data_IF_376473654622
#
_entry.id   IF_376473654622
#
_cell.length_a   1.000
_cell.length_b   1.000
_cell.length_c   1.000
_cell.angle_alpha   90.00
_cell.angle_beta   90.00
_cell.angle_gamma   90.00
#
_symmetry.space_group_name_H-M   'P 1'
#
loop_
_entity.id
_entity.type
_entity.pdbx_description
1 polymer ?
#
# COMPACT_ATOMS: atom_id res chain seq x y z
N UNK A 1 -6.85 -3.15 5.12
CA UNK A 1 -7.85 -3.81 4.54
C UNK A 1 -8.35 -5.85 4.91
N UNK A 2 -9.46 -5.48 5.23
CA UNK A 2 -9.67 -7.11 4.79
C UNK A 2 -10.20 -6.98 3.00
N UNK A 3 -9.84 -8.09 2.58
CA UNK A 3 -10.41 -8.46 1.30
C UNK A 3 -12.01 -8.85 1.07
N UNK A 4 -12.74 -7.85 1.23
CA UNK A 4 -13.99 -7.93 1.20
C UNK A 4 -14.63 -8.13 0.31
N UNK A 5 -13.95 -7.00 -0.71
CA UNK A 5 -15.06 -6.25 -2.34
C UNK A 5 -13.80 -7.20 -2.92
N UNK A 6 -14.28 -7.08 -4.14
CA UNK A 6 -13.42 -7.28 -5.44
C UNK A 6 -12.75 -5.80 -6.34
N UNK A 7 -11.72 -5.84 -6.35
CA UNK A 7 -11.42 -4.44 -6.47
C UNK A 7 -11.72 -4.02 -7.62
N UNK A 8 -11.95 -4.66 -8.89
CA UNK A 8 -13.04 -3.95 -9.94
C UNK A 8 -14.07 -4.41 -10.04
N UNK A 9 -14.60 -4.68 -9.21
CA UNK A 9 -16.13 -4.10 -9.09
C UNK A 9 -16.25 -2.43 -8.44
N UNK A 10 -15.38 -2.41 -7.24
CA UNK A 10 -15.36 -0.87 -6.62
C UNK A 10 -15.06 -0.11 -8.02
N UNK A 11 -13.69 0.08 -7.98
CA UNK A 11 -13.14 0.92 -9.12
C UNK A 11 -14.42 1.00 -10.17
N UNK A 12 -15.47 0.07 -10.62
CA UNK A 12 -16.55 0.44 -11.62
C UNK A 12 -17.64 1.32 -10.71
N UNK A 13 -17.62 0.62 -9.71
CA UNK A 13 -19.09 1.18 -9.11
C UNK A 13 -18.36 2.67 -8.79
N UNK A 14 -17.60 3.28 -8.53
CA UNK A 14 -17.07 4.49 -8.20
C UNK A 14 -16.94 5.12 -9.92
N UNK A 15 -16.46 5.13 -10.94
CA UNK A 15 -16.84 4.92 -12.24
C UNK A 15 -17.88 5.73 -12.20
N UNK A 16 -18.70 4.83 -12.50
CA UNK A 16 -20.41 5.33 -12.70
C UNK A 16 -20.86 6.28 -11.20
N UNK A 17 -20.38 6.27 -10.64
CA UNK A 17 -20.79 6.62 -9.02
C UNK A 17 -21.90 5.97 -8.91
N UNK A 18 -22.25 4.76 -8.60
CA UNK A 18 -22.91 3.82 -8.02
C UNK A 18 -23.26 3.68 -6.52
N UNK A 19 -23.48 4.00 -5.62
CA UNK A 19 -23.63 3.13 -3.83
C UNK A 19 -24.02 1.63 -3.97
N UNK A 20 -22.59 1.15 -3.57
CA UNK A 20 -22.76 0.15 -2.68
C UNK A 20 -23.14 -0.61 -1.83
N UNK A 21 -23.93 -2.04 -1.56
CA UNK A 21 -24.45 -1.95 0.13
C UNK A 21 -23.71 -3.63 0.61
N UNK A 22 -22.67 -3.96 1.52
CA UNK A 22 -21.92 -4.79 1.34
C UNK A 22 -22.47 -5.25 2.70
N UNK A 23 -23.42 -6.62 2.92
CA UNK A 23 -24.56 -7.34 3.70
C UNK A 23 -23.52 -8.29 4.40
N UNK A 24 -24.33 -9.03 5.20
CA UNK A 24 -23.69 -10.07 5.90
C UNK A 24 -24.27 -11.57 5.16
N UNK A 25 -23.15 -12.46 5.17
CA UNK A 25 -24.28 -13.63 4.37
C UNK A 25 -24.90 -14.41 5.45
N UNK A 26 -24.61 -13.95 6.08
CA UNK A 26 -25.36 -14.89 7.95
C UNK A 26 -26.42 -14.42 8.00
N UNK A 27 -26.88 -13.26 7.30
CA UNK A 27 -28.89 -12.68 7.92
C UNK A 27 -29.39 -13.53 7.40
N UNK A 28 -30.14 -13.72 8.13
CA UNK A 28 -31.59 -14.42 7.55
C UNK A 28 -32.53 -14.23 6.70
N UNK A 29 -32.28 -15.29 5.63
CA UNK A 29 -33.66 -15.03 4.52
C UNK A 29 -34.79 -14.75 4.40
N UNK A 30 -35.42 -14.28 5.70
CA UNK A 30 -36.43 -13.94 6.32
C UNK A 30 -36.64 -12.74 6.91
N UNK A 31 -35.70 -11.73 6.85
CA UNK A 31 -35.49 -10.55 7.19
C UNK A 31 -36.30 -9.48 6.39
N UNK A 32 -37.15 -8.48 6.71
CA UNK A 32 -37.24 -7.62 6.40
C UNK A 32 -37.07 -6.90 5.51
N UNK A 33 -37.25 -6.48 4.01
CA UNK A 33 -36.60 -5.89 3.15
C UNK A 33 -36.42 -4.35 3.44
N UNK A 34 -36.90 -3.83 4.36
CA UNK A 34 -36.53 -2.09 4.72
C UNK A 34 -35.73 -2.19 6.21
N UNK A 35 -35.25 -3.50 6.68
CA UNK A 35 -34.09 -3.69 7.61
C UNK A 35 -33.01 -4.17 7.45
N UNK A 36 -33.02 -4.63 6.21
CA UNK A 36 -31.95 -5.21 5.20
C UNK A 36 -31.54 -4.08 4.64
N UNK A 37 -32.22 -3.38 4.12
CA UNK A 37 -32.02 -1.71 3.26
C UNK A 37 -31.06 -1.03 4.52
N UNK A 38 -31.49 -1.03 5.92
CA UNK A 38 -30.91 -0.17 6.63
C UNK A 38 -28.88 -0.98 7.30
N UNK A 39 -29.33 -2.39 7.07
CA UNK A 39 -28.43 -3.02 7.74
C UNK A 39 -26.80 -2.80 6.76
N UNK A 40 -25.63 -3.54 7.55
CA UNK A 40 -24.66 -3.58 6.61
C UNK A 40 -23.87 -2.09 6.36
N UNK A 41 -22.67 -2.20 5.66
CA UNK A 41 -21.79 -1.15 5.38
C UNK A 41 -22.39 -0.55 4.04
N UNK A 42 -23.16 0.91 3.72
CA UNK A 42 -23.07 1.39 2.73
C UNK A 42 -21.52 2.18 2.11
N UNK A 43 -21.16 1.80 0.96
CA UNK A 43 -20.25 2.21 0.47
C UNK A 43 -20.69 3.39 -0.63
N UNK A 44 -20.50 4.70 -0.57
CA UNK A 44 -21.24 5.96 -1.58
C UNK A 44 -20.06 6.86 -1.94
N UNK A 45 -20.27 7.80 -2.15
CA UNK A 45 -19.12 8.69 -2.69
C UNK A 45 -19.96 10.37 -2.63
N UNK A 46 -20.76 9.83 -1.99
CA UNK A 46 -21.68 11.49 -0.91
C UNK A 46 -20.58 11.65 -0.10
N UNK A 47 -19.74 13.03 0.38
CA UNK A 47 -19.30 13.79 1.27
C UNK A 47 -20.37 14.36 2.06
N UNK A 48 -20.45 13.49 3.36
CA UNK A 48 -21.19 14.32 4.17
C UNK A 48 -20.60 15.68 4.66
N UNK A 49 -21.10 16.57 4.21
CA UNK A 49 -20.39 18.05 4.57
C UNK A 49 -20.56 18.19 5.64
N UNK A 50 -21.27 17.70 6.81
CA UNK A 50 -21.23 17.93 8.70
C UNK A 50 -20.00 17.15 9.38
N UNK A 51 -19.33 16.40 8.52
CA UNK A 51 -18.42 15.60 9.34
C UNK A 51 -17.16 16.42 9.66
N UNK A 52 -16.80 16.86 10.41
CA UNK A 52 -15.42 17.47 10.12
C UNK A 52 -14.24 17.01 10.59
N UNK A 53 -13.66 16.74 9.03
CA UNK A 53 -12.75 15.72 8.74
C UNK A 53 -11.92 15.40 9.72
N UNK A 54 -11.66 14.07 9.85
CA UNK A 54 -10.78 13.22 10.21
C UNK A 54 -9.97 13.16 9.52
N UNK A 55 -8.73 13.88 10.01
CA UNK A 55 -7.30 14.17 8.63
C UNK A 55 -7.53 12.16 8.48
N UNK A 56 -7.43 11.51 9.58
CA UNK A 56 -6.74 9.97 9.02
C UNK A 56 -8.11 9.30 9.56
N UNK A 57 -8.99 8.43 8.92
CA UNK A 57 -9.86 8.22 8.12
C UNK A 57 -9.18 6.42 8.54
N UNK A 58 -8.26 6.06 8.39
CA UNK A 58 -8.02 4.37 9.35
C UNK A 58 -6.63 4.05 8.82
N UNK A 59 -5.98 2.65 9.21
CA UNK A 59 -5.28 2.02 9.09
C UNK A 59 -5.58 1.12 7.99
N UNK A 60 -4.69 0.99 6.84
CA UNK A 60 -4.97 -0.33 5.87
C UNK A 60 -3.40 -0.99 6.06
N UNK A 61 -3.68 -2.33 5.61
CA UNK A 61 -2.51 -3.09 5.66
C UNK A 61 -2.29 -4.20 4.76
N UNK A 62 -1.16 -4.81 4.11
CA UNK A 62 -1.22 -5.60 3.15
C UNK A 62 -0.19 -6.82 3.60
N UNK A 63 -0.12 -7.95 4.00
CA UNK A 63 0.35 -9.07 4.12
C UNK A 63 0.94 -9.19 2.67
N UNK A 64 2.06 -10.42 2.81
CA UNK A 64 2.55 -11.43 1.80
C UNK A 64 3.16 -10.71 0.68
N UNK A 65 3.74 -9.31 0.90
CA UNK A 65 4.61 -8.40 0.01
C UNK A 65 6.12 -8.67 0.12
N UNK A 66 6.93 -8.45 -0.80
CA UNK A 66 8.37 -8.77 -1.24
C UNK A 66 8.79 -7.68 -1.68
N UNK A 67 9.75 -6.91 -1.32
CA UNK A 67 10.79 -5.97 -1.85
C UNK A 67 12.40 -6.57 -2.41
N UNK A 68 12.01 -5.90 -3.42
CA UNK A 68 13.53 -6.39 -4.24
C UNK A 68 14.16 -4.43 -4.48
N UNK A 69 14.88 -4.87 -3.97
CA UNK A 69 16.07 -3.60 -5.24
C UNK A 69 17.43 -4.30 -5.86
N UNK A 70 17.39 -3.44 -7.11
CA UNK A 70 18.03 -3.21 -8.28
C UNK A 70 19.21 -2.47 -7.89
N UNK A 71 20.75 -2.46 -7.95
CA UNK A 71 21.34 -1.56 -6.95
C UNK A 71 22.72 -1.20 -8.01
N UNK A 72 22.50 -0.07 -7.92
CA UNK A 72 24.15 0.49 -8.76
C UNK A 72 23.90 0.60 -10.29
N UNK A 73 23.21 0.75 -11.17
CA UNK A 73 22.40 0.72 -12.55
C UNK A 73 22.69 2.07 -13.11
N UNK A 74 23.20 2.16 -14.34
CA UNK A 74 23.53 3.62 -14.55
C UNK A 74 22.13 4.54 -14.12
N UNK A 75 22.56 5.74 -14.30
CA UNK A 75 21.30 6.94 -13.95
C UNK A 75 20.99 7.39 -15.41
N UNK A 76 20.88 6.82 -16.58
CA UNK A 76 20.22 6.76 -17.90
C UNK A 76 18.96 7.11 -18.38
N UNK A 77 18.00 7.48 -18.87
CA UNK A 77 17.23 7.46 -19.69
C UNK A 77 16.52 5.67 -20.05
N UNK A 78 15.39 5.68 -19.47
CA UNK A 78 15.23 4.34 -19.90
C UNK A 78 15.35 2.81 -18.90
N UNK A 79 15.90 3.42 -18.04
CA UNK A 79 16.54 2.44 -16.78
C UNK A 79 15.40 1.52 -16.32
N UNK A 80 14.29 2.61 -16.13
CA UNK A 80 13.40 2.25 -15.02
C UNK A 80 12.14 1.17 -16.16
N UNK A 81 12.25 0.91 -17.28
CA UNK A 81 11.14 0.45 -18.51
C UNK A 81 12.35 -1.29 -18.24
N UNK A 82 13.99 -0.59 -18.70
CA UNK A 82 14.42 -1.75 -19.11
C UNK A 82 14.65 -3.24 -17.97
N UNK A 83 14.32 -1.98 -16.25
CA UNK A 83 14.17 -3.23 -14.99
C UNK A 83 12.87 -3.56 -15.06
N UNK A 84 11.56 -3.16 -15.39
CA UNK A 84 10.40 -3.75 -14.91
C UNK A 84 9.42 -4.10 -16.14
N UNK A 85 10.38 -4.01 -17.51
CA UNK A 85 10.05 -4.49 -19.00
C UNK A 85 9.67 -5.94 -18.46
N UNK A 86 10.50 -6.66 -18.42
CA UNK A 86 11.00 -7.94 -18.23
C UNK A 86 9.80 -8.98 -17.14
N UNK A 87 9.73 -7.88 -16.27
CA UNK A 87 9.04 -8.04 -14.70
C UNK A 87 7.36 -7.73 -15.18
N UNK A 88 7.47 -7.47 -16.04
CA UNK A 88 5.63 -7.28 -16.87
C UNK A 88 5.44 -8.58 -17.68
N UNK A 89 6.31 -8.59 -18.74
CA UNK A 89 6.30 -9.64 -19.83
C UNK A 89 6.40 -11.01 -18.76
N UNK A 90 6.70 -11.30 -17.70
CA UNK A 90 6.74 -12.47 -16.86
C UNK A 90 5.03 -12.25 -16.34
N UNK A 91 4.56 -11.28 -15.90
CA UNK A 91 3.21 -11.08 -15.52
C UNK A 91 3.50 -11.11 -13.96
N UNK A 92 3.98 -10.50 -13.63
CA UNK A 92 4.76 -9.98 -12.21
C UNK A 92 4.11 -8.67 -11.99
N UNK A 93 2.71 -8.53 -11.07
CA UNK A 93 2.97 -7.24 -10.40
C UNK A 93 3.71 -6.53 -9.69
N UNK A 94 3.99 -5.11 -9.82
CA UNK A 94 4.71 -4.36 -8.90
C UNK A 94 3.86 -3.43 -8.63
N UNK A 95 3.56 -3.41 -7.30
CA UNK A 95 3.40 -1.57 -6.67
C UNK A 95 4.18 -0.67 -6.20
N UNK A 96 4.94 -0.71 -5.30
CA UNK A 96 5.84 0.26 -4.71
C UNK A 96 6.93 0.42 -5.81
N UNK A 97 7.33 1.83 -6.01
CA UNK A 97 8.51 1.95 -7.14
C UNK A 97 9.20 2.51 -6.47
N UNK A 98 10.57 3.04 -5.79
CA UNK A 98 11.45 3.70 -5.62
C UNK A 98 12.31 4.07 -6.26
N UNK A 99 12.82 5.16 -6.78
CA UNK A 99 14.24 5.12 -7.34
C UNK A 99 15.26 6.08 -6.98
N UNK A 100 16.22 6.32 -6.49
CA UNK A 100 16.77 7.59 -6.10
C UNK A 100 18.23 7.23 -6.93
N UNK A 101 18.70 8.52 -6.95
CA UNK A 101 19.86 8.99 -7.86
C UNK A 101 20.88 9.32 -6.92
N UNK A 102 22.06 8.56 -7.14
CA UNK A 102 23.33 8.68 -6.09
C UNK A 102 24.49 9.55 -7.15
N UNK A 103 25.17 10.06 -6.13
CA UNK A 103 26.43 10.99 -6.81
C UNK A 103 27.09 10.34 -7.71
N UNK A 104 27.58 8.90 -7.81
CA UNK A 104 28.05 8.59 -9.16
C UNK A 104 27.47 8.20 -10.55
N UNK A 105 26.29 8.94 -10.69
CA UNK A 105 25.90 8.69 -12.37
C UNK A 105 25.30 7.24 -11.85
N UNK A 106 24.87 6.96 -11.01
CA UNK A 106 24.40 5.13 -10.37
C UNK A 106 23.17 5.41 -10.17
N UNK A 107 22.19 4.35 -9.94
CA UNK A 107 20.97 4.12 -9.41
C UNK A 107 20.56 2.90 -8.75
N UNK A 108 19.85 3.36 -7.52
CA UNK A 108 19.15 1.63 -6.73
C UNK A 108 17.91 2.45 -7.22
N UNK A 109 17.04 1.14 -7.78
CA UNK A 109 15.57 1.10 -7.83
C UNK A 109 15.31 -0.46 -6.98
N UNK A 110 14.07 0.45 -6.15
CA UNK A 110 13.57 -0.90 -5.43
C UNK A 110 11.70 -0.64 -5.81
N UNK A 111 11.08 -1.86 -5.98
CA UNK A 111 9.90 -1.95 -6.15
C UNK A 111 9.31 -3.32 -4.84
N UNK A 112 8.36 -3.62 -4.98
CA UNK A 112 7.44 -4.60 -4.40
C UNK A 112 6.85 -5.19 -5.44
N UNK A 113 6.77 -6.65 -4.85
CA UNK A 113 5.69 -7.91 -5.51
C UNK A 113 5.11 -8.47 -4.71
N UNK A 114 4.33 -9.31 -5.14
CA UNK A 114 3.49 -10.56 -4.45
C UNK A 114 4.72 -11.48 -4.08
N UNK A 115 4.83 -12.11 -2.53
CA UNK A 115 5.70 -13.00 -1.81
C UNK A 115 5.78 -14.52 -2.83
N UNK A 116 4.81 -14.08 -3.18
CA UNK A 116 4.76 -15.60 -4.40
C UNK A 116 4.94 -15.61 -5.86
N UNK A 117 5.60 -14.40 -5.74
CA UNK A 117 6.39 -13.99 -7.36
C UNK A 117 7.65 -13.60 -7.18
N UNK A 118 8.08 -13.49 -4.95
CA UNK A 118 9.44 -13.17 -5.48
C UNK A 118 10.33 -13.73 -5.73
N UNK A 119 10.08 -15.23 -5.55
CA UNK A 119 11.66 -15.62 -5.93
C UNK A 119 11.88 -16.05 -7.90
N UNK A 120 10.58 -15.88 -8.27
CA UNK A 120 10.93 -15.92 -10.05
C UNK A 120 11.25 -14.19 -10.28
N UNK A 121 10.75 -13.25 -9.75
CA UNK A 121 11.70 -12.31 -10.09
C UNK A 121 12.52 -12.08 -9.89
N UNK A 122 13.44 -12.68 -8.90
CA UNK A 122 14.56 -12.59 -8.22
C UNK A 122 15.64 -13.25 -9.66
N UNK A 123 15.14 -14.47 -9.84
CA UNK A 123 15.90 -14.84 -10.63
C UNK A 123 16.10 -14.30 -12.14
N UNK A 124 14.73 -13.86 -12.47
CA UNK A 124 14.66 -13.32 -13.85
C UNK A 124 15.65 -11.60 -13.37
N UNK A 125 15.44 -11.05 -12.76
CA UNK A 125 16.66 -9.54 -12.59
C UNK A 125 18.09 -10.18 -13.10
N UNK A 126 18.04 -11.17 -11.71
CA UNK A 126 19.79 -11.65 -12.10
C UNK A 126 20.22 -12.21 -13.30
N UNK A 127 19.37 -13.12 -14.02
CA UNK A 127 19.65 -13.48 -15.54
C UNK A 127 19.65 -12.58 -16.34
N UNK A 128 18.76 -11.67 -16.67
CA UNK A 128 18.64 -10.73 -17.43
C UNK A 128 18.76 -9.60 -17.58
N UNK A 129 18.24 -8.97 -16.28
CA UNK A 129 18.74 -7.70 -16.20
C UNK A 129 19.96 -6.93 -15.42
N UNK A 130 20.33 -7.80 -14.84
CA UNK A 130 21.82 -7.23 -14.16
C UNK A 130 23.08 -7.16 -15.05
N UNK A 131 22.83 -8.61 -15.88
CA UNK A 131 24.44 -8.36 -16.90
C UNK A 131 23.58 -7.31 -18.13
N UNK A 132 22.39 -6.85 -18.39
CA UNK A 132 22.10 -6.49 -19.43
C UNK A 132 22.70 -4.69 -18.76
N UNK A 133 22.06 -4.26 -17.76
CA UNK A 133 22.40 -3.02 -17.37
C UNK A 133 23.68 -3.08 -16.59
N UNK A 134 24.47 -3.73 -16.07
CA UNK A 134 25.65 -3.50 -15.47
C UNK A 134 25.32 -2.99 -14.04
N UNK A 135 24.18 -3.87 -14.05
CA UNK A 135 23.82 -3.17 -12.25
C UNK A 135 24.86 -4.70 -11.27
N UNK A 136 24.87 -2.80 -10.16
CA UNK A 136 26.04 -4.43 -8.50
C UNK A 136 25.27 -5.37 -8.58
N UNK A 137 24.04 -5.29 -7.95
CA UNK A 137 23.57 -7.10 -7.94
C UNK A 137 21.68 -6.60 -7.24
N UNK A 138 21.48 -7.48 -7.45
CA UNK A 138 19.86 -7.63 -6.90
C UNK A 138 19.68 -7.83 -5.48
N UNK A 139 19.30 -7.71 -4.62
CA UNK A 139 18.64 -8.19 -3.15
C UNK A 139 17.24 -8.08 -2.84
N UNK A 140 16.91 -8.79 -2.14
CA UNK A 140 15.50 -8.27 -1.66
C UNK A 140 15.33 -9.21 -0.12
N UNK A 141 14.16 -9.02 -0.18
CA UNK A 141 13.26 -9.41 1.23
C UNK A 141 12.15 -9.59 1.22
N UNK A 142 11.76 -10.98 1.56
CA UNK A 142 10.33 -11.60 1.00
C UNK A 142 9.94 -11.63 2.10
N UNK A 143 9.65 -11.15 3.39
CA UNK A 143 9.16 -10.88 4.84
C UNK A 143 8.99 -9.29 4.90
N UNK A 144 8.10 -8.52 4.03
CA UNK A 144 7.55 -7.48 4.32
C UNK A 144 5.86 -6.97 4.38
N UNK A 145 5.70 -5.98 5.03
CA UNK A 145 4.52 -5.81 5.32
C UNK A 145 4.22 -4.01 4.98
N UNK A 146 3.27 -3.62 4.29
CA UNK A 146 2.95 -2.23 3.82
C UNK A 146 1.81 -1.61 4.93
N UNK A 147 1.68 -1.02 5.41
CA UNK A 147 1.38 -0.16 6.63
C UNK A 147 0.56 1.47 5.84
N UNK A 148 -0.76 1.32 5.69
CA UNK A 148 -0.93 2.69 5.15
C UNK A 148 -1.80 3.58 6.41
N UNK A 149 -1.46 4.77 6.54
CA UNK A 149 -2.52 5.82 6.89
C UNK A 149 -2.98 6.36 5.61
N UNK A 150 -4.72 6.05 6.11
CA UNK A 150 -5.58 6.70 4.92
C UNK A 150 -6.67 7.91 5.38
N UNK A 151 -6.71 8.79 4.88
CA UNK A 151 -7.43 9.89 4.95
C UNK A 151 -8.11 10.89 3.74
N UNK A 152 -8.34 11.87 4.07
CA UNK A 152 -8.88 13.19 3.10
C UNK A 152 -7.49 14.21 2.78
N UNK A 153 -6.86 14.34 1.89
CA UNK A 153 -6.21 15.78 2.10
C UNK A 153 -4.68 15.53 2.87
N UNK A 154 -4.45 13.65 2.93
CA UNK A 154 -3.00 13.66 3.01
C UNK A 154 -1.90 14.11 3.32
N UNK A 155 -1.82 15.02 1.78
CA UNK A 155 -0.84 15.97 1.18
C UNK A 155 -0.97 17.52 1.63
N UNK A 156 -1.91 17.47 2.06
CA UNK A 156 -2.23 18.98 2.10
C UNK A 156 -2.23 19.22 3.87
N UNK A 157 -1.73 18.37 4.70
CA UNK A 157 -2.23 18.39 6.25
C UNK A 157 -0.39 18.25 6.93
N UNK A 158 0.13 18.89 7.36
CA UNK A 158 1.40 19.10 7.67
C UNK A 158 1.49 18.49 9.19
N UNK A 159 2.37 17.24 9.02
CA UNK A 159 2.94 16.82 10.01
C UNK A 159 2.49 15.27 10.18
N UNK A 160 0.97 14.80 8.91
CA UNK A 160 0.42 13.37 9.54
C UNK A 160 1.88 12.17 9.00
N UNK A 161 2.67 12.59 8.21
CA UNK A 161 3.38 11.27 7.92
C UNK A 161 4.64 11.70 8.93
N UNK A 162 4.92 12.88 9.83
CA UNK A 162 5.88 13.02 10.96
C UNK A 162 5.42 12.24 11.70
N UNK A 163 3.90 12.17 12.12
CA UNK A 163 3.42 11.44 13.11
C UNK A 163 3.65 10.12 13.18
N UNK A 164 3.47 9.48 11.87
CA UNK A 164 3.22 8.38 11.69
C UNK A 164 4.92 8.03 11.96
N UNK A 165 5.67 8.43 11.09
CA UNK A 165 7.27 8.21 11.03
C UNK A 165 7.78 8.16 12.95
N UNK A 166 7.09 9.07 13.86
CA UNK A 166 7.52 9.43 14.97
C UNK A 166 7.12 7.77 15.80
N UNK A 167 5.82 7.16 15.67
CA UNK A 167 5.17 6.41 16.64
C UNK A 167 5.50 5.14 16.17
N UNK A 168 6.34 4.68 14.67
CA UNK A 168 7.08 3.46 14.36
C UNK A 168 8.11 3.41 15.27
N UNK A 169 9.03 4.68 14.91
CA UNK A 169 10.34 5.07 16.14
C UNK A 169 10.09 4.71 17.08
N UNK A 170 9.13 5.15 18.24
CA UNK A 170 9.18 5.07 19.82
C UNK A 170 8.92 3.39 19.80
N UNK A 171 8.56 2.86 18.73
CA UNK A 171 7.80 1.29 19.08
C UNK A 171 9.07 0.39 18.26
N UNK A 172 10.47 1.33 17.98
CA UNK A 172 11.47 0.46 17.48
C UNK A 172 11.73 0.06 15.91
N UNK A 173 10.55 0.63 14.90
CA UNK A 173 9.93 -0.31 13.81
C UNK A 173 10.42 0.50 13.01
N UNK A 174 11.56 -0.12 12.52
CA UNK A 174 12.48 0.35 10.94
C UNK A 174 11.55 0.69 9.71
N UNK A 175 11.61 1.72 9.31
CA UNK A 175 10.87 1.65 7.69
C UNK A 175 11.95 1.95 6.11
N UNK A 176 11.41 1.00 5.70
CA UNK A 176 12.33 0.41 5.06
C UNK A 176 12.28 1.22 3.16
N UNK A 177 10.85 1.39 2.75
CA UNK A 177 10.12 2.73 1.98
C UNK A 177 9.15 3.55 2.52
N UNK A 178 9.13 4.24 1.47
CA UNK A 178 7.97 5.43 1.64
C UNK A 178 7.67 5.62 0.67
N UNK A 179 6.10 5.55 0.54
CA UNK A 179 5.40 6.15 -0.60
C UNK A 179 3.56 7.07 -0.40
N UNK A 180 3.61 8.09 -0.61
CA UNK A 180 2.69 9.44 -0.51
C UNK A 180 1.67 9.25 -1.73
N UNK A 181 0.23 9.57 -1.40
CA UNK A 181 -0.41 10.06 -2.15
C UNK A 181 -1.47 10.91 -1.43
N UNK A 182 -2.46 11.53 -2.83
CA UNK A 182 -3.40 12.59 -1.87
C UNK A 182 -4.66 11.73 -0.77
N UNK A 183 -5.05 10.28 -0.66
CA UNK A 183 -5.59 9.82 -0.07
C UNK A 183 -4.85 9.21 1.54
N UNK A 184 -3.22 8.65 0.75
CA UNK A 184 -2.39 7.99 2.31
C UNK A 184 -1.18 7.82 2.23
N UNK A 185 -0.66 7.79 2.97
CA UNK A 185 0.67 7.50 3.20
C UNK A 185 0.88 6.34 3.84
N UNK A 186 1.63 5.48 2.81
CA UNK A 186 2.29 4.07 2.93
C UNK A 186 3.85 4.03 3.21
N UNK A 187 4.19 2.93 4.53
CA UNK A 187 5.47 2.67 4.40
C UNK A 187 5.48 1.08 4.59
N UNK A 188 6.71 0.47 4.21
CA UNK A 188 7.36 -1.23 3.98
C UNK A 188 8.09 -1.06 5.27
N UNK A 189 7.31 -2.20 6.10
CA UNK A 189 8.51 -2.27 7.08
C UNK A 189 8.40 -3.94 7.05
N UNK A 190 9.36 -4.77 7.95
CA UNK A 190 9.27 -5.74 8.17
C UNK A 190 7.74 -6.87 8.72
N UNK A 191 7.37 -7.70 8.07
CA UNK A 191 6.42 -8.29 8.47
C UNK A 191 6.11 -8.31 9.81
N UNK A 192 7.22 -8.82 10.66
CA UNK A 192 7.11 -9.41 12.15
C UNK A 192 6.53 -8.12 12.94
N UNK A 193 6.52 -7.05 12.50
CA UNK A 193 6.31 -5.66 13.06
C UNK A 193 4.82 -5.40 13.04
N UNK A 194 4.07 -6.49 11.70
CA UNK A 194 2.65 -5.47 11.27
C UNK A 194 1.22 -5.12 12.48
N UNK A 195 1.49 -6.37 13.43
CA UNK A 195 0.26 -6.23 14.53
C UNK A 195 0.50 -5.15 15.26
N UNK A 196 2.38 -4.49 15.51
CA UNK A 196 2.16 -3.62 16.50
C UNK A 196 2.51 -2.54 16.02
N UNK A 197 2.85 -2.17 14.54
CA UNK A 197 2.48 -0.97 13.94
C UNK A 197 1.17 -0.55 13.56
N UNK A 198 0.30 -1.47 13.28
CA UNK A 198 -1.05 -1.35 12.93
C UNK A 198 -1.50 -0.56 14.43
N UNK A 199 -1.56 -1.61 15.42
CA UNK A 199 -2.16 -1.23 17.07
C UNK A 199 -1.69 0.34 17.45
N UNK A 200 0.10 0.09 17.32
CA UNK A 200 -0.05 1.95 17.79
C UNK A 200 -0.54 3.13 16.68
N UNK A 201 -0.29 2.89 15.51
CA UNK A 201 -0.90 3.74 14.83
C UNK A 201 -2.27 4.17 14.97
N UNK A 202 -3.01 3.30 15.16
CA UNK A 202 -4.35 3.21 15.09
C UNK A 202 -4.86 3.99 16.94
N UNK A 203 -4.33 3.81 17.78
CA UNK A 203 -4.18 4.64 19.04
C UNK A 203 -3.51 6.23 19.12
N UNK A 204 -2.43 6.46 17.91
CA UNK A 204 -1.88 7.62 18.14
C UNK A 204 -2.68 8.32 16.87
N UNK A 205 -3.61 7.99 16.51
CA UNK A 205 -4.41 8.48 15.52
C UNK A 205 -5.99 8.46 16.09
N UNK A 206 -6.27 8.25 17.24
CA UNK A 206 -7.49 8.29 17.85
C UNK A 206 -8.40 7.62 17.29
N UNK A 207 -8.33 7.02 16.62
CA UNK A 207 -9.23 5.67 15.69
C UNK A 207 -10.04 4.76 16.26
N UNK A 208 -9.74 4.40 17.83
CA UNK A 208 -10.55 3.86 18.55
C UNK A 208 -11.13 4.52 19.41
N UNK A 209 -11.35 5.95 18.97
CA UNK A 209 -12.18 6.88 19.90
C UNK A 209 -13.94 6.69 18.88
N UNK A 210 -15.37 6.07 19.83
CA UNK A 210 -16.05 6.52 19.31
C UNK A 210 -16.27 8.10 18.19
N UNK A 211 -16.79 7.95 16.96
CA UNK A 211 -17.02 8.93 16.32
C UNK A 211 -17.96 10.02 16.81
N UNK A 212 -18.06 10.51 17.21
CA UNK A 212 -19.53 11.61 17.69
C UNK A 212 -20.37 11.97 16.78
#
# INVERSE_FOLDING_TARGET
GSKVLQIRSVEFAGKYKVPMRVLSSFTPWDIDLEEEAKSGTLITFEEDEKMEKAVVSGIAFNRGEAKISVLGVPDTPGVAAAILGPVADANIEVDVIIQNISKDGKTDFSFTVSQGDYQRAMELLRESVVPALGASEVVGNPNIAKVSIVGIGMRSHVGVASKMFRVLSEEGINIQMISTSEIKTSVVIDEKYLELAVRALHKAFDLDQPTA
#
